data_IF_252749561581
#
_entry.id   IF_252749561581
#
_cell.length_a   1.000
_cell.length_b   1.000
_cell.length_c   1.000
_cell.angle_alpha   90.00
_cell.angle_beta   90.00
_cell.angle_gamma   90.00
#
_symmetry.space_group_name_H-M   'P 1'
#
loop_
_entity.id
_entity.type
_entity.pdbx_description
1 polymer ?
#
# COMPACT_ATOMS: atom_id res chain seq x y z
N UNK A 1 5.38 -23.10 2.07
CA UNK A 1 6.47 -22.11 0.88
C UNK A 1 5.56 -21.30 0.56
N UNK A 2 3.96 -20.71 -0.09
CA UNK A 2 3.62 -19.48 -0.24
C UNK A 2 3.07 -18.84 0.65
N UNK A 3 2.78 -19.08 2.46
CA UNK A 3 2.59 -17.76 3.46
C UNK A 3 3.76 -17.10 3.33
N UNK A 4 4.55 -17.36 2.91
CA UNK A 4 5.42 -16.14 3.37
C UNK A 4 5.59 -15.51 1.90
N UNK A 5 5.22 -15.77 1.04
CA UNK A 5 4.79 -14.53 -0.48
C UNK A 5 4.58 -13.45 -0.04
N UNK A 6 2.89 -13.80 0.48
CA UNK A 6 2.20 -12.34 1.11
C UNK A 6 3.20 -11.67 1.77
N UNK A 7 3.62 -11.63 2.65
CA UNK A 7 4.08 -10.99 3.48
C UNK A 7 5.66 -10.23 2.64
N UNK A 8 6.22 -11.05 2.00
CA UNK A 8 7.34 -10.27 1.34
C UNK A 8 6.43 -9.25 -0.10
N UNK A 9 5.75 -10.19 -0.73
CA UNK A 9 5.43 -9.35 -1.72
C UNK A 9 4.36 -7.79 -0.91
N UNK A 10 3.92 -7.79 0.22
CA UNK A 10 3.38 -6.68 1.06
C UNK A 10 3.98 -5.54 1.98
N UNK A 11 5.32 -6.40 2.04
CA UNK A 11 6.84 -5.15 2.18
C UNK A 11 7.15 -4.42 1.56
N UNK A 12 7.27 -5.32 0.15
CA UNK A 12 8.37 -4.64 -1.36
C UNK A 12 7.29 -3.41 -1.71
N UNK A 13 5.90 -4.14 -2.04
CA UNK A 13 4.88 -3.13 -2.45
C UNK A 13 4.92 -2.35 -1.54
N UNK A 14 4.99 -1.71 -0.45
CA UNK A 14 4.69 -0.82 0.69
C UNK A 14 6.38 0.26 0.98
N UNK A 15 7.16 -0.47 0.03
CA UNK A 15 8.29 0.13 -0.13
C UNK A 15 8.31 0.99 -1.30
N UNK A 16 8.20 0.32 -2.24
CA UNK A 16 7.80 0.75 -3.74
C UNK A 16 6.62 1.83 -3.71
N UNK A 17 6.08 1.91 -2.60
CA UNK A 17 5.02 2.82 -2.74
C UNK A 17 5.45 4.34 -2.35
N UNK A 18 6.31 4.32 -0.59
CA UNK A 18 6.65 5.22 -0.13
C UNK A 18 7.49 5.97 -1.39
N UNK A 19 8.62 4.82 -2.37
CA UNK A 19 9.31 5.37 -2.78
C UNK A 19 8.99 6.25 -4.31
N UNK A 20 7.92 6.11 -4.43
CA UNK A 20 6.86 6.59 -5.52
C UNK A 20 6.66 7.47 -4.88
N UNK A 21 6.03 7.53 -3.44
CA UNK A 21 5.62 8.88 -2.79
C UNK A 21 6.94 10.17 -3.47
N UNK A 22 7.73 9.86 -2.23
CA UNK A 22 9.32 10.61 -2.19
C UNK A 22 9.52 11.42 -3.81
N UNK A 23 9.60 10.37 -5.07
CA UNK A 23 9.79 10.55 -6.39
C UNK A 23 8.81 11.55 -6.90
N UNK A 24 7.66 11.10 -6.36
CA UNK A 24 6.42 12.06 -7.26
C UNK A 24 6.25 13.43 -6.43
N UNK A 25 6.64 13.36 -5.17
CA UNK A 25 6.17 14.32 -4.10
C UNK A 25 6.61 16.09 -4.74
N UNK A 26 5.69 17.10 -5.21
CA UNK A 26 6.71 18.13 -5.49
C UNK A 26 5.72 19.19 -4.69
N UNK A 27 6.56 20.52 -5.08
CA UNK A 27 5.87 21.37 -4.82
C UNK A 27 4.50 21.78 -5.83
N UNK A 28 4.99 21.66 -6.93
CA UNK A 28 4.04 21.89 -8.33
C UNK A 28 3.53 20.62 -8.51
N UNK A 29 3.26 19.73 -7.40
CA UNK A 29 2.66 18.15 -8.46
C UNK A 29 1.21 18.37 -9.02
N UNK A 30 1.72 18.57 -10.26
CA UNK A 30 0.81 18.28 -11.37
C UNK A 30 -0.47 17.00 -11.36
N UNK A 31 -1.40 17.11 -12.01
CA UNK A 31 -2.25 15.83 -12.19
C UNK A 31 -1.65 14.01 -12.62
N UNK A 32 -0.87 14.27 -13.93
CA UNK A 32 -0.31 13.12 -13.89
C UNK A 32 0.52 12.36 -12.64
N UNK A 33 1.48 13.73 -12.23
CA UNK A 33 2.04 12.74 -10.62
C UNK A 33 1.13 12.14 -9.41
N UNK A 34 0.12 13.16 -9.66
CA UNK A 34 -0.73 12.52 -8.65
C UNK A 34 -1.28 10.80 -9.31
N UNK A 35 -2.21 10.77 -10.11
CA UNK A 35 -2.58 9.89 -10.76
C UNK A 35 -1.46 8.41 -10.71
N UNK A 36 0.05 9.00 -11.07
CA UNK A 36 0.81 8.27 -11.37
C UNK A 36 0.92 7.17 -9.81
N UNK A 37 0.97 8.09 -8.79
CA UNK A 37 0.97 7.53 -7.33
C UNK A 37 -0.08 6.73 -7.08
N UNK A 38 -1.20 7.41 -6.99
CA UNK A 38 -2.66 7.28 -6.80
C UNK A 38 -3.56 5.85 -6.87
N UNK A 39 -2.93 5.94 -8.65
CA UNK A 39 -4.01 4.52 -8.88
C UNK A 39 -3.00 3.10 -8.85
N UNK A 40 -1.48 3.05 -8.69
CA UNK A 40 -1.13 1.81 -8.36
C UNK A 40 -1.46 1.77 -6.71
N UNK A 41 -1.51 2.43 -6.00
CA UNK A 41 -1.83 2.55 -4.73
C UNK A 41 -3.24 2.02 -4.20
N UNK A 42 -4.09 3.05 -5.15
CA UNK A 42 -5.41 2.16 -4.98
C UNK A 42 -6.11 1.08 -5.35
N UNK A 43 -4.89 0.31 -6.32
CA UNK A 43 -5.16 -0.63 -6.80
C UNK A 43 -4.65 -2.06 -5.72
N UNK A 44 -3.38 -1.78 -4.93
CA UNK A 44 -2.94 -2.42 -3.96
C UNK A 44 -3.94 -2.44 -2.49
N UNK A 45 -4.44 -1.08 -2.53
CA UNK A 45 -5.00 -0.86 -1.12
C UNK A 45 -6.41 -1.63 -1.43
N UNK A 46 -6.73 -1.83 -3.13
CA UNK A 46 -8.31 -2.80 -3.14
C UNK A 46 -7.76 -4.44 -3.04
N UNK A 47 -6.67 -4.53 -3.10
CA UNK A 47 -6.00 -6.41 -2.94
C UNK A 47 -6.05 -6.17 -1.40
N UNK A 48 -5.74 -5.64 -0.62
CA UNK A 48 -5.31 -5.69 0.75
C UNK A 48 -7.13 -5.71 1.84
N UNK A 49 -7.68 -4.76 1.14
CA UNK A 49 -9.08 -4.70 1.70
C UNK A 49 -9.29 -6.36 1.36
N UNK A 50 -9.85 -6.64 -0.11
CA UNK A 50 -10.12 -8.02 0.00
C UNK A 50 -9.38 -8.67 0.94
N UNK A 51 -8.27 -9.06 0.86
CA UNK A 51 -7.42 -10.38 1.93
C UNK A 51 -8.54 -9.84 3.58
N UNK A 52 -8.43 -8.71 4.09
CA UNK A 52 -8.65 -8.02 5.36
C UNK A 52 -9.75 -8.64 5.35
N UNK A 53 -11.19 -8.23 4.68
CA UNK A 53 -12.18 -8.26 4.61
C UNK A 53 -13.01 -9.49 4.17
N UNK A 54 -12.71 -10.12 3.44
CA UNK A 54 -12.92 -11.50 2.58
C UNK A 54 -12.12 -12.49 2.55
N UNK A 55 -11.00 -12.93 3.07
CA UNK A 55 -10.05 -13.67 2.64
C UNK A 55 -9.71 -14.55 1.44
N UNK A 56 -9.80 -13.22 0.33
CA UNK A 56 -9.58 -12.91 -0.86
C UNK A 56 -8.70 -13.03 -1.48
N UNK A 57 -7.42 -13.78 -1.89
CA UNK A 57 -6.37 -13.90 -2.51
C UNK A 57 -5.85 -13.45 -4.08
N UNK A 58 -5.36 -13.06 -4.52
CA UNK A 58 -5.20 -11.86 -6.22
C UNK A 58 -4.26 -13.67 -6.25
N UNK A 59 -5.10 -14.82 -7.42
CA UNK A 59 -4.28 -15.83 -7.70
C UNK A 59 -5.14 -16.98 -7.61
N UNK A 60 -5.09 -16.88 -5.70
CA UNK A 60 -5.80 -18.01 -5.31
C UNK A 60 -6.81 -18.14 -4.61
N UNK A 61 -7.63 -16.85 -4.48
CA UNK A 61 -9.23 -17.19 -4.61
C UNK A 61 -9.82 -16.67 -3.08
N UNK A 62 -10.55 -17.63 -2.45
CA UNK A 62 -10.89 -17.36 -1.14
C UNK A 62 -10.41 -18.70 -0.16
N UNK A 63 -9.42 -18.19 0.84
CA UNK A 63 -9.26 -18.60 1.47
C UNK A 63 -9.14 -18.29 2.90
N UNK A 64 -9.81 -19.14 3.87
CA UNK A 64 -10.12 -18.20 5.41
C UNK A 64 -9.42 -19.00 6.01
N UNK A 65 -9.41 -20.36 5.53
CA UNK A 65 -7.77 -20.80 6.60
C UNK A 65 -6.73 -20.65 6.78
N UNK A 66 -6.01 -19.56 5.80
CA UNK A 66 -4.89 -19.24 6.08
C UNK A 66 -5.19 -18.12 7.43
N UNK A 67 -6.06 -16.93 7.06
CA UNK A 67 -6.05 -16.01 7.99
C UNK A 67 -6.51 -16.69 9.42
N UNK A 68 -7.50 -17.86 9.46
CA UNK A 68 -7.65 -18.52 10.74
C UNK A 68 -6.29 -18.98 11.54
N UNK A 69 -5.54 -19.78 11.07
CA UNK A 69 -4.43 -20.15 11.33
C UNK A 69 -3.15 -19.28 11.30
N UNK A 70 -3.27 -17.96 11.03
CA UNK A 70 -2.35 -17.21 11.13
C UNK A 70 -2.95 -15.51 10.94
N UNK A 71 -3.39 -15.41 11.90
CA UNK A 71 -3.82 -14.56 12.20
C UNK A 71 -3.24 -12.79 12.41
N UNK A 72 -1.83 -13.09 11.95
CA UNK A 72 -0.94 -11.74 11.85
C UNK A 72 -1.14 -11.58 10.20
N UNK A 73 -1.37 -12.67 9.49
CA UNK A 73 -1.39 -12.02 8.07
C UNK A 73 -3.25 -11.00 7.94
N UNK A 74 -4.05 -11.17 8.12
CA UNK A 74 -4.98 -10.38 8.39
C UNK A 74 -4.81 -8.99 8.78
N UNK A 75 -3.88 -8.41 9.95
CA UNK A 75 -3.55 -7.42 10.59
C UNK A 75 -2.67 -6.72 9.96
N UNK A 76 -1.43 -7.68 8.97
CA UNK A 76 -0.53 -7.37 7.61
C UNK A 76 -1.51 -6.72 6.94
N UNK A 77 -2.48 -7.15 6.20
CA UNK A 77 -3.02 -6.91 5.33
C UNK A 77 -4.02 -5.58 5.45
N UNK A 78 -4.34 -5.26 6.87
CA UNK A 78 -5.04 -4.26 7.08
C UNK A 78 -4.14 -3.04 7.14
N UNK A 79 -2.66 -3.45 7.88
CA UNK A 79 -1.89 -2.44 8.19
C UNK A 79 -1.01 -1.66 6.59
N UNK A 80 -0.73 -3.11 5.22
CA UNK A 80 -0.79 -2.38 4.23
C UNK A 80 -1.67 -1.48 3.47
N UNK A 81 -2.72 -1.83 3.64
CA UNK A 81 -3.88 -1.02 3.22
C UNK A 81 -3.96 0.48 3.94
N UNK A 82 -3.85 0.98 5.01
CA UNK A 82 -3.67 1.83 5.63
C UNK A 82 -1.96 2.64 5.10
N UNK A 83 -1.13 1.70 4.64
CA UNK A 83 0.10 2.55 4.70
C UNK A 83 -0.03 2.68 3.13
N UNK A 84 -0.60 2.61 1.80
CA UNK A 84 -0.64 2.38 0.92
C UNK A 84 -1.87 3.69 0.43
N UNK A 85 -2.74 3.77 1.53
CA UNK A 85 -3.24 5.46 2.07
C UNK A 85 -2.69 6.25 1.96
N UNK A 86 -1.35 6.18 2.94
CA UNK A 86 -0.83 7.23 3.33
C UNK A 86 0.48 7.44 2.10
N UNK A 87 0.77 6.40 1.41
CA UNK A 87 1.56 6.73 0.35
C UNK A 87 1.64 7.24 -0.87
N UNK A 88 0.39 8.17 -0.85
CA UNK A 88 0.02 9.02 -1.89
C UNK A 88 1.06 10.10 -1.98
N UNK A 89 1.31 10.59 -3.39
CA UNK A 89 1.89 12.32 -3.39
C UNK A 89 1.28 12.95 -3.21
N UNK A 90 1.80 14.16 -1.85
CA UNK A 90 1.72 14.75 -1.46
C UNK A 90 1.90 16.51 -1.96
N UNK A 91 1.70 17.49 -2.45
CA UNK A 91 2.81 19.00 -2.30
C UNK A 91 3.33 18.95 -1.08
N UNK A 92 4.83 18.73 -1.39
CA UNK A 92 5.60 19.51 -0.66
C UNK A 92 6.37 20.76 -0.20
N UNK A 93 5.28 21.66 0.10
CA UNK A 93 6.10 22.93 0.46
C UNK A 93 7.25 22.98 1.38
N UNK A 94 8.80 22.53 0.85
CA UNK A 94 9.67 22.85 1.58
C UNK A 94 10.07 23.99 2.20
N UNK A 95 9.19 24.73 2.12
CA UNK A 95 9.45 26.04 2.98
C UNK A 95 8.64 26.06 4.53
N UNK A 96 8.16 25.27 4.43
CA UNK A 96 7.07 25.14 6.05
C UNK A 96 8.04 24.34 6.71
N UNK A 97 8.63 23.42 6.63
CA UNK A 97 9.98 22.84 7.57
C UNK A 97 11.10 23.26 7.71
N UNK A 98 11.63 24.16 6.60
CA UNK A 98 13.25 24.93 7.06
C UNK A 98 13.06 25.99 7.41
N UNK A 99 11.95 26.86 7.71
CA UNK A 99 11.74 28.29 8.10
C UNK A 99 10.80 28.30 9.48
N UNK A 100 11.60 26.72 10.47
CA UNK A 100 10.92 26.59 11.69
C UNK A 100 12.69 26.54 12.21
#
# INVERSE_FOLDING_TARGET
MTIWLFPLLSITGVLCAFSLRVILSSQNLGYIRLFLGLIPNMLAMRIHYKIAAFDEYPLIGHRPEIINEHIFIGWLALTCFLLHASAFPVKRDLNGWWKR
#
